data_IF_198446175634
#
_entry.id   IF_198446175634
#
_cell.length_a   1.000
_cell.length_b   1.000
_cell.length_c   1.000
_cell.angle_alpha   90.00
_cell.angle_beta   90.00
_cell.angle_gamma   90.00
#
_symmetry.space_group_name_H-M   'P 1'
#
loop_
_entity.id
_entity.type
_entity.pdbx_description
1 polymer ?
#
# COMPACT_ATOMS: atom_id res chain seq x y z
N UNK A 1 -47.22 19.86 -23.91
CA UNK A 1 -46.75 21.08 -23.95
C UNK A 1 -46.42 21.40 -24.59
N UNK A 2 -46.43 22.98 -25.18
CA UNK A 2 -46.47 24.12 -26.25
C UNK A 2 -45.15 24.34 -26.60
N UNK A 3 -44.44 24.23 -27.61
CA UNK A 3 -43.18 24.74 -28.18
C UNK A 3 -42.88 25.96 -27.51
N UNK A 4 -43.70 26.92 -27.38
CA UNK A 4 -43.80 28.07 -25.94
C UNK A 4 -43.24 27.89 -24.75
N UNK A 5 -43.70 26.85 -24.26
CA UNK A 5 -43.78 26.30 -22.58
C UNK A 5 -42.14 25.79 -22.51
N UNK A 6 -41.56 25.14 -23.49
CA UNK A 6 -40.64 24.54 -23.41
C UNK A 6 -39.25 25.98 -24.07
N UNK A 7 -39.39 26.49 -24.54
CA UNK A 7 -38.63 27.64 -24.90
C UNK A 7 -38.15 28.36 -23.68
N UNK A 8 -39.40 28.96 -22.64
CA UNK A 8 -39.43 29.39 -21.17
C UNK A 8 -38.70 28.59 -20.17
N UNK A 9 -38.99 27.87 -20.36
CA UNK A 9 -38.03 26.55 -19.15
C UNK A 9 -37.05 26.26 -19.35
N UNK A 10 -36.60 26.06 -20.80
CA UNK A 10 -34.97 26.05 -21.32
C UNK A 10 -34.53 27.09 -21.25
N UNK A 11 -34.89 28.34 -21.69
CA UNK A 11 -34.72 29.82 -21.11
C UNK A 11 -34.18 30.68 -19.40
N UNK A 12 -35.23 29.78 -18.90
CA UNK A 12 -34.93 29.92 -17.08
C UNK A 12 -34.07 28.99 -16.68
N UNK A 13 -34.05 27.91 -17.06
CA UNK A 13 -32.96 26.78 -16.73
C UNK A 13 -31.40 27.48 -16.69
N UNK A 14 -31.48 28.25 -18.29
CA UNK A 14 -30.09 28.23 -18.78
C UNK A 14 -29.48 29.67 -17.90
N UNK A 15 -30.68 30.55 -17.43
CA UNK A 15 -30.30 31.75 -16.86
C UNK A 15 -29.92 31.50 -15.38
N UNK A 16 -30.89 30.43 -14.79
CA UNK A 16 -30.66 30.31 -13.21
C UNK A 16 -29.10 29.17 -13.25
N UNK A 17 -28.80 28.75 -14.32
CA UNK A 17 -27.65 28.01 -14.41
C UNK A 17 -26.29 28.76 -14.37
N UNK A 18 -26.85 29.75 -15.36
CA UNK A 18 -25.74 30.65 -15.81
C UNK A 18 -25.57 32.12 -14.40
N UNK A 19 -26.22 32.39 -13.91
CA UNK A 19 -26.20 33.07 -12.63
C UNK A 19 -25.82 31.99 -11.72
N UNK A 20 -25.90 31.15 -11.17
CA UNK A 20 -25.26 29.91 -10.45
C UNK A 20 -24.07 29.46 -10.60
N UNK A 21 -23.29 28.86 -12.08
CA UNK A 21 -21.95 29.22 -12.25
C UNK A 21 -21.14 30.44 -11.80
N UNK A 22 -21.65 31.59 -12.58
CA UNK A 22 -21.13 32.90 -12.27
C UNK A 22 -21.04 33.49 -10.60
N UNK A 23 -22.56 32.80 -9.83
CA UNK A 23 -22.05 33.41 -8.17
C UNK A 23 -20.89 32.64 -7.73
N UNK A 24 -20.79 30.68 -7.99
CA UNK A 24 -20.03 29.85 -7.86
C UNK A 24 -18.50 30.15 -8.12
N UNK A 25 -18.32 31.08 -9.14
CA UNK A 25 -17.13 31.42 -9.72
C UNK A 25 -16.83 32.36 -8.79
N UNK A 26 -17.27 33.70 -8.85
CA UNK A 26 -16.97 34.87 -8.04
C UNK A 26 -16.75 34.43 -6.52
N UNK A 27 -17.30 33.76 -6.12
CA UNK A 27 -16.94 33.57 -4.72
C UNK A 27 -15.84 32.52 -4.65
N UNK A 28 -15.54 31.44 -5.31
CA UNK A 28 -14.71 30.92 -5.49
C UNK A 28 -13.00 31.54 -5.96
N UNK A 29 -13.40 32.96 -6.61
CA UNK A 29 -12.35 33.65 -7.13
C UNK A 29 -12.06 34.42 -6.08
N UNK A 30 -12.92 34.89 -4.97
CA UNK A 30 -12.80 35.79 -3.67
C UNK A 30 -12.03 35.05 -2.75
N UNK A 31 -12.38 33.58 -2.64
CA UNK A 31 -12.11 32.51 -1.58
C UNK A 31 -10.35 32.74 -2.21
N UNK A 32 -10.23 32.12 -3.25
CA UNK A 32 -8.74 32.21 -3.79
C UNK A 32 -7.97 33.21 -2.97
N UNK A 33 -8.38 34.80 -3.71
CA UNK A 33 -7.50 35.64 -3.46
C UNK A 33 -7.37 35.91 -1.46
N UNK A 34 -8.46 35.62 -0.79
CA UNK A 34 -8.52 35.70 0.78
C UNK A 34 -7.58 34.64 1.30
N UNK A 35 -7.36 33.48 0.68
CA UNK A 35 -6.38 32.46 1.30
C UNK A 35 -4.80 32.75 0.35
N UNK A 36 -4.37 33.91 -0.72
CA UNK A 36 -3.43 33.77 -1.03
C UNK A 36 -2.66 34.67 -0.05
N UNK A 37 -3.76 35.50 0.35
CA UNK A 37 -2.46 36.29 1.83
C UNK A 37 -2.48 35.36 2.94
N UNK A 38 -3.14 33.99 3.10
CA UNK A 38 -2.51 33.63 4.40
C UNK A 38 -0.90 32.91 4.43
N UNK A 39 -0.21 33.02 5.82
CA UNK A 39 1.33 33.07 5.69
C UNK A 39 1.44 31.49 6.00
N UNK A 40 1.38 30.50 4.80
CA UNK A 40 0.89 28.91 4.84
C UNK A 40 2.40 28.86 3.34
N UNK A 41 3.23 28.64 3.78
CA UNK A 41 3.95 28.19 2.83
C UNK A 41 3.31 26.49 2.26
N UNK A 42 3.98 26.54 0.63
CA UNK A 42 3.53 25.16 0.17
C UNK A 42 4.32 24.08 1.04
N UNK A 43 3.46 22.77 1.33
CA UNK A 43 4.16 22.06 2.42
C UNK A 43 4.19 22.22 3.70
N UNK A 44 4.21 23.46 4.38
CA UNK A 44 4.60 23.86 5.53
C UNK A 44 3.40 22.30 6.34
N UNK A 45 4.10 21.95 7.26
CA UNK A 45 3.22 21.27 8.63
C UNK A 45 2.32 21.99 8.84
N UNK A 46 1.07 21.45 9.43
CA UNK A 46 -0.62 21.44 8.91
C UNK A 46 -1.06 20.50 9.91
N UNK A 47 -0.32 19.88 10.98
CA UNK A 47 -0.63 18.56 11.59
C UNK A 47 -1.14 19.05 13.01
N UNK A 48 -1.15 20.79 13.22
CA UNK A 48 -1.79 20.95 14.33
C UNK A 48 -3.66 21.10 13.88
N UNK A 49 -3.87 21.22 12.81
CA UNK A 49 -5.00 21.11 12.51
C UNK A 49 -6.21 19.63 13.06
N UNK A 50 -5.50 18.02 13.57
CA UNK A 50 -5.71 17.15 13.64
C UNK A 50 -5.55 16.88 14.91
N UNK A 51 -5.55 18.26 16.15
CA UNK A 51 -5.49 18.38 17.70
C UNK A 51 -6.66 18.69 17.60
N UNK A 52 -7.79 19.25 17.16
CA UNK A 52 -9.12 20.12 17.35
C UNK A 52 -9.78 18.82 17.49
N UNK A 53 -10.16 18.61 18.91
CA UNK A 53 -11.71 17.92 19.44
C UNK A 53 -12.70 18.36 18.91
N UNK A 54 -12.32 19.47 18.53
CA UNK A 54 -14.02 20.14 17.71
C UNK A 54 -14.66 19.84 16.56
N UNK A 55 -13.81 19.36 15.88
CA UNK A 55 -14.41 18.34 14.86
C UNK A 55 -14.53 17.11 14.53
N UNK A 56 -15.32 16.83 13.43
CA UNK A 56 -15.86 15.96 13.21
C UNK A 56 -14.94 15.29 11.90
N UNK A 57 -13.98 14.68 11.95
CA UNK A 57 -13.00 14.88 10.35
C UNK A 57 -14.07 13.97 9.63
N UNK A 58 -14.77 12.94 10.11
CA UNK A 58 -15.53 11.57 9.47
C UNK A 58 -16.55 12.39 8.33
N UNK A 59 -17.49 13.13 9.27
CA UNK A 59 -18.65 13.96 8.30
C UNK A 59 -17.83 15.06 7.42
N UNK A 60 -16.54 15.22 7.32
CA UNK A 60 -16.48 16.31 7.03
C UNK A 60 -15.93 16.08 5.62
N UNK A 61 -15.71 14.44 5.52
CA UNK A 61 -14.98 13.74 4.20
C UNK A 61 -15.81 13.26 3.69
N UNK A 62 -16.74 13.16 4.31
CA UNK A 62 -17.81 11.58 4.29
C UNK A 62 -18.63 11.41 2.93
N UNK A 63 -18.97 12.59 2.68
CA UNK A 63 -19.96 12.79 1.60
C UNK A 63 -19.10 12.89 0.43
N UNK A 64 -17.89 13.20 0.12
CA UNK A 64 -17.15 13.52 -0.73
C UNK A 64 -16.87 11.78 -1.03
N UNK A 65 -16.23 11.17 -0.07
CA UNK A 65 -15.61 9.66 -0.20
C UNK A 65 -16.74 9.15 -1.04
N UNK A 66 -18.33 9.05 -0.27
CA UNK A 66 -19.58 8.24 -1.11
C UNK A 66 -19.22 8.86 -2.26
N UNK A 67 -19.45 10.11 -2.74
CA UNK A 67 -19.69 10.12 -4.47
C UNK A 67 -18.54 10.01 -5.20
N UNK A 68 -17.05 10.07 -5.04
CA UNK A 68 -15.88 9.43 -5.16
C UNK A 68 -15.71 7.75 -4.96
N UNK A 69 -16.81 7.00 -4.62
CA UNK A 69 -16.88 5.77 -4.44
C UNK A 69 -15.43 5.56 -3.72
N UNK A 70 -14.84 6.04 -2.87
CA UNK A 70 -13.57 6.00 -2.37
C UNK A 70 -13.47 4.46 -1.35
N UNK A 71 -14.53 4.62 -0.47
CA UNK A 71 -14.88 2.94 0.54
C UNK A 71 -14.93 1.89 -0.39
N UNK A 72 -15.01 1.59 -1.74
CA UNK A 72 -15.22 0.71 -2.63
C UNK A 72 -13.42 0.30 -3.01
N UNK A 73 -13.22 1.67 -3.22
CA UNK A 73 -11.45 1.25 -3.29
C UNK A 73 -10.77 1.31 -2.09
N UNK A 74 -10.69 2.09 -0.92
CA UNK A 74 -9.95 1.13 0.00
C UNK A 74 -10.40 -0.04 0.34
N UNK A 75 -12.03 -0.71 0.40
CA UNK A 75 -12.25 -2.15 0.38
C UNK A 75 -11.35 -3.00 -0.48
N UNK A 76 -11.41 -2.46 -1.79
CA UNK A 76 -10.53 -3.12 -2.76
C UNK A 76 -8.93 -3.63 -2.16
N UNK A 77 -8.58 -2.53 -2.10
CA UNK A 77 -7.17 -2.62 -1.07
C UNK A 77 -6.67 -3.12 -0.04
N UNK A 78 -7.79 -2.89 1.11
CA UNK A 78 -7.81 -3.54 2.52
C UNK A 78 -8.12 -5.45 2.37
N UNK A 79 -8.67 -5.92 1.19
CA UNK A 79 -9.07 -7.00 1.24
C UNK A 79 -7.90 -7.56 0.74
N UNK A 80 -6.31 -7.09 0.20
CA UNK A 80 -5.29 -7.53 -0.12
C UNK A 80 -4.76 -7.54 1.05
N UNK A 81 -4.36 -7.54 2.03
CA UNK A 81 -4.16 -7.44 3.39
C UNK A 81 -3.73 -9.06 3.99
N UNK A 82 -2.73 -9.25 4.04
CA UNK A 82 -2.01 -10.60 4.91
C UNK A 82 -1.17 -10.31 5.52
N UNK A 83 -0.70 -11.21 6.40
CA UNK A 83 0.69 -11.55 7.19
C UNK A 83 0.83 -10.35 8.48
N UNK A 84 1.64 -9.98 8.58
CA UNK A 84 2.17 -8.84 8.76
C UNK A 84 1.87 -7.56 8.57
N UNK A 85 0.64 -6.91 9.34
CA UNK A 85 0.31 -5.82 8.42
C UNK A 85 0.10 -4.39 9.10
N UNK A 86 0.80 -3.53 8.65
CA UNK A 86 0.81 -1.97 8.80
C UNK A 86 0.08 -1.25 7.95
N UNK A 87 -0.59 -0.10 9.09
CA UNK A 87 -1.19 0.90 8.38
C UNK A 87 -0.88 1.91 8.96
N UNK A 88 -0.53 2.74 7.77
CA UNK A 88 0.01 4.28 8.39
C UNK A 88 -1.09 5.39 7.98
N UNK A 89 -0.93 6.41 9.10
CA UNK A 89 -1.76 7.50 8.58
C UNK A 89 -3.27 6.62 8.98
N UNK A 90 -3.51 5.83 10.13
CA UNK A 90 -4.40 5.60 10.06
C UNK A 90 -6.17 6.40 10.05
N UNK A 91 -5.40 7.72 10.52
CA UNK A 91 -6.80 8.50 10.97
C UNK A 91 -7.20 8.09 12.10
N UNK A 92 -8.95 8.62 11.96
CA UNK A 92 -10.26 7.97 12.32
C UNK A 92 -10.14 5.97 12.53
N UNK A 93 -9.19 6.04 12.06
CA UNK A 93 -9.75 4.06 12.01
C UNK A 93 -10.93 3.82 10.75
N UNK A 94 -10.85 4.80 9.40
CA UNK A 94 -11.88 4.63 8.46
C UNK A 94 -12.00 2.75 7.38
N UNK A 95 -10.57 2.38 7.73
CA UNK A 95 -10.35 1.30 6.95
C UNK A 95 -10.71 -0.07 8.04
N UNK A 96 -10.90 -0.08 8.68
CA UNK A 96 -10.63 -1.16 10.19
C UNK A 96 -12.09 -2.03 9.70
N UNK A 97 -12.92 -1.40 8.79
CA UNK A 97 -13.81 -2.52 8.70
C UNK A 97 -13.82 -3.49 7.52
N UNK A 98 -12.61 -2.93 6.53
CA UNK A 98 -12.25 -2.97 5.61
C UNK A 98 -11.67 -3.91 5.41
N UNK A 99 -10.37 -4.52 6.15
CA UNK A 99 -9.77 -6.08 6.62
C UNK A 99 -10.33 -7.37 6.31
N UNK A 100 -9.69 -8.36 5.99
CA UNK A 100 -10.26 -9.71 5.97
C UNK A 100 -10.33 -10.08 7.39
N UNK A 101 -10.57 -9.85 8.52
CA UNK A 101 -10.20 -10.44 9.67
C UNK A 101 -10.74 -11.43 10.48
N UNK A 102 -12.04 -12.27 9.90
CA UNK A 102 -13.14 -12.90 9.96
C UNK A 102 -12.21 -14.29 10.03
N UNK A 103 -11.10 -15.03 10.49
CA UNK A 103 -10.70 -16.49 10.47
C UNK A 103 -11.65 -17.10 9.42
N UNK A 104 -12.94 -17.65 10.12
CA UNK A 104 -13.43 -18.44 9.90
C UNK A 104 -14.32 -18.39 7.72
N UNK A 105 -14.02 -17.57 7.24
CA UNK A 105 -14.38 -16.66 6.23
C UNK A 105 -12.99 -16.56 5.23
N UNK A 106 -11.53 -15.60 5.94
CA UNK A 106 -11.19 -15.72 5.45
C UNK A 106 -9.59 -16.78 5.01
N UNK A 107 -9.74 -17.88 4.00
CA UNK A 107 -8.59 -18.25 3.75
C UNK A 107 -7.11 -18.46 4.44
N UNK A 108 -6.55 -19.78 4.63
CA UNK A 108 -5.45 -18.95 5.58
C UNK A 108 -4.33 -18.37 4.66
N UNK A 109 -3.97 -18.93 2.98
CA UNK A 109 -2.96 -17.77 2.43
C UNK A 109 -3.16 -16.62 2.71
N UNK A 110 -4.52 -15.95 2.79
CA UNK A 110 -4.80 -14.31 2.99
C UNK A 110 -5.25 -13.83 4.25
N UNK A 111 -4.82 -14.83 5.28
CA UNK A 111 -5.08 -14.05 6.87
C UNK A 111 -4.32 -13.04 7.15
N UNK A 112 -4.46 -11.85 7.80
CA UNK A 112 -3.94 -11.20 8.27
C UNK A 112 -3.26 -11.68 10.23
N UNK A 113 -2.04 -11.89 10.16
CA UNK A 113 -1.86 -12.28 11.78
C UNK A 113 -1.26 -11.54 13.08
N UNK A 114 -0.98 -9.87 11.98
CA UNK A 114 -0.87 -8.99 13.28
C UNK A 114 -1.31 -7.69 12.58
N UNK A 115 -1.57 -6.76 13.40
CA UNK A 115 -1.98 -5.48 12.63
C UNK A 115 -0.89 -4.70 14.16
N UNK A 116 -0.72 -3.69 13.10
CA UNK A 116 -0.38 -2.41 13.33
C UNK A 116 -1.06 -0.86 12.75
N UNK A 117 -1.28 -0.24 13.86
CA UNK A 117 -2.02 1.27 13.37
C UNK A 117 -1.48 1.98 13.73
N UNK A 118 -1.08 2.94 12.87
CA UNK A 118 -0.21 4.20 13.28
C UNK A 118 -0.73 5.59 12.84
N UNK A 119 -0.77 6.21 13.53
CA UNK A 119 -0.79 8.03 13.01
C UNK A 119 -0.55 9.01 14.16
N UNK A 120 0.20 10.59 13.55
CA UNK A 120 0.60 11.02 13.99
C UNK A 120 0.00 11.44 15.39
N UNK A 121 -1.79 11.88 14.97
CA UNK A 121 -2.62 12.48 15.99
C UNK A 121 -3.04 11.14 17.10
N UNK A 122 -3.10 11.18 18.27
CA UNK A 122 -3.30 10.73 19.39
C UNK A 122 -4.80 10.80 19.50
N UNK A 123 -5.43 11.70 19.06
CA UNK A 123 -6.98 12.12 19.18
C UNK A 123 -7.29 11.15 18.25
N UNK A 124 -6.90 10.92 16.92
CA UNK A 124 -7.61 9.89 15.68
C UNK A 124 -7.76 9.13 16.27
N UNK A 125 -6.26 8.36 16.58
CA UNK A 125 -5.62 6.80 16.98
C UNK A 125 -6.57 6.36 18.38
N UNK A 126 -7.04 6.93 19.23
CA UNK A 126 -7.73 6.84 20.22
C UNK A 126 -9.44 6.48 19.94
N UNK A 127 -9.65 7.18 18.53
CA UNK A 127 -10.91 6.59 18.36
C UNK A 127 -11.12 5.83 17.49
N UNK A 128 -9.81 5.57 16.73
CA UNK A 128 -9.19 4.05 15.32
C UNK A 128 -9.88 3.30 17.02
N UNK A 129 -8.92 3.17 17.54
CA UNK A 129 -9.08 2.01 18.91
C UNK A 129 -10.55 1.78 19.37
N UNK A 130 -11.06 2.53 19.89
CA UNK A 130 -12.14 2.41 20.26
C UNK A 130 -13.37 1.68 18.88
N UNK A 131 -13.27 2.63 17.35
CA UNK A 131 -13.57 1.92 16.51
C UNK A 131 -13.50 0.37 16.33
N UNK A 132 -12.38 -0.06 16.55
CA UNK A 132 -11.98 -1.38 16.54
C UNK A 132 -12.29 -2.41 17.20
N UNK A 133 -12.32 -1.55 19.27
CA UNK A 133 -12.21 -2.79 19.90
C UNK A 133 -14.24 -2.99 19.67
N UNK A 134 -15.36 -1.39 19.52
CA UNK A 134 -16.75 -1.60 19.17
C UNK A 134 -16.78 -2.98 18.08
N UNK A 135 -15.75 -3.09 16.49
CA UNK A 135 -15.98 -3.85 15.59
C UNK A 135 -15.94 -5.45 16.27
N UNK A 136 -14.73 -5.42 17.11
CA UNK A 136 -14.65 -6.51 17.84
C UNK A 136 -15.57 -7.36 18.78
N UNK A 137 -16.08 -6.45 20.07
CA UNK A 137 -17.37 -6.69 20.44
C UNK A 137 -18.40 -7.21 19.96
N UNK A 138 -18.82 -6.47 19.10
CA UNK A 138 -20.10 -6.85 17.85
C UNK A 138 -19.92 -8.34 17.24
N UNK A 139 -18.82 -8.15 17.00
CA UNK A 139 -18.31 -9.88 16.51
C UNK A 139 -18.77 -10.98 17.31
N UNK A 140 -19.06 -12.24 16.79
CA UNK A 140 -19.29 -13.55 17.57
C UNK A 140 -17.48 -13.76 18.02
N UNK A 141 -17.57 -14.04 18.82
CA UNK A 141 -16.18 -14.64 19.84
C UNK A 141 -15.33 -15.22 19.04
N UNK A 142 -15.91 -16.56 18.12
CA UNK A 142 -15.32 -17.51 16.89
C UNK A 142 -14.56 -16.15 15.82
N UNK A 143 -15.31 -15.20 15.80
CA UNK A 143 -15.06 -14.64 14.25
C UNK A 143 -14.01 -13.17 14.59
N UNK A 144 -13.59 -12.57 15.63
CA UNK A 144 -13.00 -11.98 16.65
C UNK A 144 -11.62 -12.37 15.58
N UNK A 145 -10.87 -11.04 15.13
CA UNK A 145 -9.46 -10.89 15.28
C UNK A 145 -8.56 -11.81 16.35
N UNK A 146 -7.86 -12.68 15.64
CA UNK A 146 -7.49 -13.65 16.82
C UNK A 146 -5.95 -12.69 17.31
N UNK A 147 -5.04 -12.23 16.54
CA UNK A 147 -3.93 -11.69 16.08
C UNK A 147 -3.71 -10.69 17.31
N UNK A 148 -2.74 -10.36 17.55
CA UNK A 148 -1.92 -8.67 17.88
C UNK A 148 -2.35 -7.48 17.54
N UNK A 149 -3.08 -6.46 17.66
CA UNK A 149 -3.23 -5.33 17.65
C UNK A 149 -2.40 -4.20 18.45
N UNK A 150 -1.77 -3.58 17.94
CA UNK A 150 -0.82 -2.21 18.45
C UNK A 150 -1.44 -1.08 17.56
N UNK A 151 -1.85 0.33 18.41
CA UNK A 151 -1.80 1.45 18.14
C UNK A 151 -0.57 2.59 18.31
N UNK A 152 0.05 2.78 17.90
CA UNK A 152 0.94 3.37 17.71
C UNK A 152 1.07 5.23 17.60
N UNK A 153 1.57 5.85 18.55
CA UNK A 153 1.17 6.98 18.28
C UNK A 153 2.13 7.54 17.32
N UNK A 154 3.14 8.84 16.52
CA UNK A 154 3.94 9.54 16.21
C UNK A 154 3.87 9.57 14.44
N UNK A 155 5.25 10.15 14.01
CA UNK A 155 5.61 10.58 12.78
C UNK A 155 6.24 8.93 12.53
N UNK A 156 5.69 8.66 11.03
CA UNK A 156 6.01 7.07 10.56
C UNK A 156 7.43 7.14 10.15
N UNK A 157 7.61 8.29 9.53
CA UNK A 157 8.79 9.02 9.27
C UNK A 157 10.33 8.52 10.15
N UNK A 158 10.23 8.88 11.72
CA UNK A 158 10.76 8.35 12.52
C UNK A 158 11.10 6.64 12.15
N UNK A 159 12.37 6.51 12.09
CA UNK A 159 12.43 5.24 11.87
C UNK A 159 12.66 4.32 13.38
N UNK A 160 12.66 4.85 14.89
CA UNK A 160 12.74 4.70 15.94
C UNK A 160 11.60 4.25 16.05
N UNK A 161 10.20 4.49 15.87
CA UNK A 161 9.32 4.51 16.20
C UNK A 161 8.48 3.29 16.02
N UNK A 162 8.28 2.53 14.85
CA UNK A 162 7.86 1.76 14.66
C UNK A 162 8.50 0.38 14.67
N UNK A 163 8.37 -0.52 15.34
CA UNK A 163 9.14 -1.80 15.05
C UNK A 163 9.00 -2.84 14.38
N UNK A 164 9.72 -2.64 13.20
CA UNK A 164 10.17 -3.99 11.95
C UNK A 164 9.77 -5.27 13.00
N UNK A 165 8.69 -6.02 12.70
CA UNK A 165 8.86 -7.42 13.07
C UNK A 165 9.78 -8.11 12.49
N UNK A 166 10.15 -9.24 12.70
CA UNK A 166 11.09 -10.25 12.48
C UNK A 166 10.62 -10.77 11.08
N UNK A 167 11.40 -10.14 9.52
CA UNK A 167 11.35 -10.30 8.22
C UNK A 167 10.75 -8.90 7.41
N UNK A 168 10.40 -8.13 8.71
CA UNK A 168 9.52 -6.97 8.22
C UNK A 168 8.04 -7.05 7.73
N UNK A 169 7.25 -6.31 7.60
CA UNK A 169 5.58 -6.16 7.16
C UNK A 169 5.66 -7.02 5.86
N UNK A 170 4.49 -7.71 5.92
CA UNK A 170 4.18 -8.27 4.21
C UNK A 170 2.89 -7.66 3.77
N UNK A 171 2.37 -7.08 4.48
CA UNK A 171 1.49 -5.51 3.79
C UNK A 171 1.93 -4.48 4.68
N UNK A 172 1.68 -3.29 4.03
CA UNK A 172 1.64 -2.05 4.88
C UNK A 172 0.71 -1.22 3.44
N UNK A 173 -0.69 -0.88 4.01
CA UNK A 173 -1.23 -0.02 3.63
C UNK A 173 -1.54 1.86 4.18
N UNK A 174 -1.36 2.25 3.44
CA UNK A 174 -1.60 3.61 3.83
C UNK A 174 -3.29 4.61 2.57
N UNK A 175 -3.85 5.03 3.37
CA UNK A 175 -4.64 5.74 2.48
C UNK A 175 -4.78 7.42 3.09
N UNK A 176 -4.90 8.50 1.92
CA UNK A 176 -5.03 9.58 1.89
C UNK A 176 -4.44 9.91 2.84
N UNK A 177 -3.19 9.81 3.25
CA UNK A 177 -1.98 10.44 4.16
C UNK A 177 -1.24 11.10 3.56
N UNK A 178 -0.44 10.75 2.13
CA UNK A 178 0.60 11.46 1.59
C UNK A 178 0.80 12.83 1.75
N UNK A 179 -0.64 13.44 1.54
CA UNK A 179 -1.40 14.86 1.16
C UNK A 179 -0.76 15.20 2.51
N UNK A 180 -0.51 15.07 3.78
CA UNK A 180 -0.07 15.82 5.11
C UNK A 180 1.64 15.34 5.42
N UNK A 181 1.74 14.51 4.46
CA UNK A 181 3.50 14.58 4.65
C UNK A 181 4.75 15.93 3.99
N UNK A 182 5.11 16.49 4.64
CA UNK A 182 6.14 17.47 4.74
C UNK A 182 7.29 16.57 3.41
N UNK A 183 7.89 15.55 4.23
CA UNK A 183 8.68 14.65 3.16
C UNK A 183 8.02 13.25 2.65
N UNK A 184 7.52 13.38 1.87
CA UNK A 184 6.51 12.28 1.10
C UNK A 184 7.92 11.12 0.69
N UNK A 185 8.98 11.77 0.21
CA UNK A 185 9.72 11.14 -0.32
C UNK A 185 10.88 10.18 0.62
N UNK A 186 10.88 10.67 1.81
CA UNK A 186 11.44 10.33 2.99
C UNK A 186 10.27 9.18 3.88
N UNK A 187 9.03 9.19 3.56
CA UNK A 187 8.29 8.79 4.39
C UNK A 187 7.64 7.41 3.57
N UNK A 188 8.12 7.31 2.37
CA UNK A 188 7.99 6.71 1.17
C UNK A 188 9.36 4.94 1.41
N UNK A 189 10.60 5.78 1.43
CA UNK A 189 11.35 5.33 1.59
C UNK A 189 11.35 4.27 3.67
N UNK A 190 10.98 5.25 3.82
CA UNK A 190 10.95 4.23 5.72
C UNK A 190 9.67 3.20 5.51
N UNK A 191 8.65 3.49 4.74
CA UNK A 191 7.88 2.26 4.48
C UNK A 191 8.45 1.35 3.82
N UNK A 192 9.15 1.66 2.56
CA UNK A 192 9.98 0.31 1.65
C UNK A 192 11.08 -0.26 3.01
N UNK A 193 11.63 0.14 4.04
CA UNK A 193 12.50 -0.17 4.63
C UNK A 193 11.91 -1.38 6.35
N UNK A 194 10.59 -0.41 6.64
CA UNK A 194 9.52 -1.42 7.40
C UNK A 194 9.07 -2.82 6.55
N UNK A 195 8.61 -2.56 5.20
CA UNK A 195 8.32 -3.58 4.28
C UNK A 195 9.34 -5.04 4.49
N UNK A 196 8.47 -6.27 4.24
CA UNK A 196 9.52 -7.39 4.26
C UNK A 196 10.53 -7.16 3.02
N UNK A 197 12.05 -7.62 2.95
CA UNK A 197 12.72 -7.03 1.83
C UNK A 197 12.51 -8.59 1.14
N UNK A 198 12.92 -8.75 -0.68
CA UNK A 198 13.24 -9.92 -0.91
C UNK A 198 14.33 -10.86 -0.70
N UNK A 199 14.12 -12.15 -0.53
CA UNK A 199 14.28 -13.17 0.20
C UNK A 199 14.44 -13.53 1.86
N UNK A 200 13.59 -12.53 2.66
CA UNK A 200 13.64 -12.40 3.44
C UNK A 200 12.52 -13.60 4.29
N UNK A 201 12.96 -14.31 5.42
CA UNK A 201 11.41 -15.09 5.72
C UNK A 201 10.35 -14.41 6.57
N UNK A 202 9.05 -14.54 6.31
CA UNK A 202 8.11 -14.29 7.15
C UNK A 202 7.56 -14.64 7.90
N UNK A 203 7.24 -13.74 9.18
CA UNK A 203 6.76 -14.36 10.34
C UNK A 203 5.29 -14.37 9.85
N UNK A 204 4.26 -14.01 9.35
CA UNK A 204 3.05 -14.30 8.74
C UNK A 204 2.51 -14.61 7.87
N UNK A 205 3.53 -15.18 6.86
CA UNK A 205 2.90 -15.91 5.15
C UNK A 205 3.65 -17.15 5.47
N UNK A 206 2.91 -18.17 4.63
CA UNK A 206 3.43 -19.40 4.97
C UNK A 206 4.52 -19.13 3.38
N UNK A 207 5.75 -19.83 4.01
CA UNK A 207 6.88 -19.73 3.04
C UNK A 207 6.62 -20.66 1.54
N UNK A 208 5.97 -21.24 1.90
CA UNK A 208 5.44 -22.22 0.67
C UNK A 208 4.70 -21.50 -0.32
N UNK A 209 3.76 -20.40 -0.01
CA UNK A 209 2.85 -19.49 -0.59
C UNK A 209 4.14 -18.64 -1.54
N UNK A 210 5.00 -17.90 -0.74
CA UNK A 210 5.97 -17.07 -0.98
C UNK A 210 6.83 -17.51 -2.34
N UNK A 211 7.39 -18.62 -2.24
CA UNK A 211 7.82 -19.87 -3.03
C UNK A 211 7.07 -19.56 -4.62
N UNK A 212 5.67 -19.97 -4.06
CA UNK A 212 4.65 -20.60 -5.22
C UNK A 212 4.51 -18.93 -6.69
N UNK A 213 4.33 -17.96 -5.56
CA UNK A 213 4.31 -16.60 -6.12
C UNK A 213 5.28 -16.14 -6.67
N UNK A 214 6.90 -16.59 -6.51
CA UNK A 214 7.86 -15.96 -6.77
C UNK A 214 8.23 -16.55 -8.02
N UNK A 215 7.85 -18.24 -8.18
CA UNK A 215 7.85 -19.14 -9.19
C UNK A 215 6.87 -18.45 -10.49
N UNK A 216 5.56 -18.53 -9.85
CA UNK A 216 5.12 -17.57 -11.00
C UNK A 216 5.18 -16.51 -11.72
N UNK A 217 5.97 -15.49 -11.03
CA UNK A 217 6.40 -14.44 -11.09
C UNK A 217 7.67 -14.48 -12.23
N UNK A 218 8.40 -15.31 -11.92
CA UNK A 218 9.36 -15.82 -12.87
C UNK A 218 9.15 -16.36 -14.22
N UNK A 219 7.80 -16.95 -14.15
CA UNK A 219 7.27 -17.48 -15.17
C UNK A 219 6.56 -15.89 -16.41
N UNK A 220 6.38 -15.27 -15.58
CA UNK A 220 5.64 -13.89 -16.19
C UNK A 220 6.47 -12.93 -16.66
N UNK A 221 7.74 -12.66 -16.11
CA UNK A 221 8.86 -12.19 -16.56
C UNK A 221 9.53 -12.43 -17.69
N UNK A 222 9.56 -14.04 -17.67
CA UNK A 222 10.04 -14.78 -18.99
C UNK A 222 8.64 -14.36 -20.06
N UNK A 223 7.76 -14.36 -19.82
CA UNK A 223 6.48 -14.48 -20.96
C UNK A 223 7.20 -12.75 -21.39
N UNK A 224 7.18 -11.88 -20.49
CA UNK A 224 7.27 -10.35 -20.95
C UNK A 224 8.51 -9.80 -21.91
N UNK A 225 9.73 -10.88 -21.46
CA UNK A 225 10.92 -11.00 -21.91
C UNK A 225 10.79 -11.01 -23.70
N UNK A 226 10.41 -12.02 -24.33
CA UNK A 226 9.47 -12.63 -25.30
C UNK A 226 9.17 -11.85 -26.25
N UNK A 227 8.05 -10.97 -25.57
CA UNK A 227 7.63 -9.75 -26.96
C UNK A 227 7.56 -8.85 -26.60
N UNK A 228 9.55 -8.35 -26.98
CA UNK A 228 10.05 -7.03 -26.87
C UNK A 228 9.36 -5.76 -27.26
N UNK A 229 9.69 -4.24 -26.52
CA UNK A 229 9.77 -3.34 -27.43
C UNK A 229 11.14 -2.50 -26.87
N UNK A 230 11.37 -1.06 -27.09
CA UNK A 230 12.94 -0.77 -26.28
C UNK A 230 12.67 0.80 -26.67
N UNK A 231 12.61 1.62 -24.88
CA UNK A 231 12.20 2.91 -24.49
C UNK A 231 12.80 2.78 -23.33
N UNK A 232 13.19 4.47 -22.71
CA UNK A 232 13.98 4.82 -21.16
C UNK A 232 13.02 3.82 -20.13
N UNK A 233 11.83 3.86 -20.13
CA UNK A 233 11.23 3.01 -18.89
C UNK A 233 11.64 1.42 -18.67
N UNK A 234 11.96 1.74 -20.04
CA UNK A 234 12.26 -0.63 -20.28
C UNK A 234 13.72 -1.07 -19.52
N UNK A 235 14.79 0.20 -19.36
CA UNK A 235 15.89 0.26 -19.28
C UNK A 235 15.53 0.43 -17.46
N UNK A 236 14.74 1.12 -17.02
CA UNK A 236 14.26 0.96 -15.51
C UNK A 236 13.88 -0.37 -15.17
N UNK A 237 12.88 -1.26 -15.74
CA UNK A 237 11.76 -2.18 -16.05
C UNK A 237 12.99 -3.51 -15.94
N UNK A 238 13.89 -3.23 -17.03
CA UNK A 238 14.75 -4.50 -17.30
C UNK A 238 15.96 -4.38 -15.78
N UNK A 239 15.86 -3.47 -15.32
CA UNK A 239 17.27 -3.60 -14.13
C UNK A 239 16.15 -4.02 -13.00
N UNK A 240 14.90 -3.37 -13.10
CA UNK A 240 14.31 -4.10 -12.02
C UNK A 240 13.21 -5.48 -11.78
N UNK A 241 13.36 -5.96 -13.10
CA UNK A 241 13.07 -7.39 -13.61
C UNK A 241 14.39 -7.94 -13.05
N UNK A 242 15.49 -7.87 -13.31
CA UNK A 242 17.02 -8.50 -13.39
C UNK A 242 17.18 -8.57 -11.65
N UNK A 243 16.92 -7.42 -11.01
CA UNK A 243 17.48 -7.71 -9.91
C UNK A 243 16.07 -8.34 -8.85
N UNK A 244 15.01 -8.46 -9.26
CA UNK A 244 13.78 -9.99 -8.93
C UNK A 244 14.11 -11.33 -9.16
N UNK A 245 15.01 -11.15 -10.64
CA UNK A 245 15.67 -12.55 -10.89
C UNK A 245 16.65 -12.76 -10.12
N UNK A 246 17.55 -12.15 -9.64
CA UNK A 246 18.41 -12.28 -8.88
C UNK A 246 17.86 -12.74 -7.30
N UNK A 247 16.93 -12.49 -7.12
CA UNK A 247 16.27 -12.91 -5.80
C UNK A 247 14.95 -14.08 -5.63
N UNK A 248 15.47 -14.80 -6.97
CA UNK A 248 14.43 -15.84 -7.08
C UNK A 248 12.93 -15.40 -7.60
N UNK A 249 12.98 -14.20 -8.19
CA UNK A 249 11.55 -14.10 -8.00
C UNK A 249 10.41 -13.38 -6.82
N UNK A 250 11.44 -13.26 -5.45
CA UNK A 250 10.58 -12.71 -4.45
C UNK A 250 10.60 -11.02 -4.66
N UNK A 251 9.71 -10.51 -4.45
CA UNK A 251 9.38 -9.07 -4.23
C UNK A 251 9.24 -8.29 -3.23
N UNK A 252 9.37 -9.32 -2.52
CA UNK A 252 9.63 -8.89 -0.74
C UNK A 252 7.66 -8.70 -0.58
N UNK A 253 7.28 -7.75 0.10
CA UNK A 253 6.31 -7.75 1.37
C UNK A 253 5.42 -5.87 0.04
N UNK A 254 4.15 -5.98 0.12
CA UNK A 254 3.29 -5.23 -0.59
C UNK A 254 3.51 -4.09 -0.17
N UNK A 255 3.83 -2.63 -0.66
CA UNK A 255 2.88 -1.34 -0.24
C UNK A 255 1.90 -1.16 -0.80
N UNK A 256 0.83 -1.02 0.20
CA UNK A 256 -0.75 -0.73 -0.67
C UNK A 256 -1.76 0.88 -0.82
N UNK A 257 -1.38 1.97 -1.61
CA UNK A 257 -1.49 2.83 -1.44
C UNK A 257 -2.77 3.61 -2.11
N UNK A 258 -3.71 4.16 -1.68
CA UNK A 258 -4.53 5.08 -2.15
C UNK A 258 -4.51 6.46 -1.98
N UNK A 259 -4.10 7.06 -2.90
CA UNK A 259 -3.76 8.67 -2.49
C UNK A 259 -4.46 9.62 -3.23
N UNK A 260 -4.47 11.02 -3.13
CA UNK A 260 -4.81 12.39 -4.09
C UNK A 260 -3.74 13.01 -4.41
N UNK A 261 -3.53 13.67 -5.33
CA UNK A 261 -3.10 14.16 -5.83
C UNK A 261 -3.01 14.97 -7.66
N UNK A 262 -1.70 15.82 -8.05
CA UNK A 262 -1.94 16.40 -8.94
C UNK A 262 -3.05 15.21 -10.11
N UNK A 263 -3.72 15.39 -11.70
CA UNK A 263 -4.53 15.50 -12.58
C UNK A 263 -3.52 15.64 -13.79
N UNK A 264 -3.77 14.40 -14.68
CA UNK A 264 -3.16 14.76 -16.01
C UNK A 264 -3.74 15.73 -16.52
N UNK A 265 -4.63 16.42 -16.23
CA UNK A 265 -5.23 17.43 -16.88
C UNK A 265 -4.93 19.02 -16.49
N UNK A 266 -4.01 19.60 -16.91
CA UNK A 266 -3.55 20.89 -16.89
C UNK A 266 -4.66 21.85 -15.92
N UNK A 267 -5.98 22.39 -16.26
CA UNK A 267 -6.94 22.91 -15.88
C UNK A 267 -7.47 22.17 -14.70
N UNK A 268 -7.54 21.24 -14.23
CA UNK A 268 -7.72 20.82 -12.88
C UNK A 268 -6.44 21.18 -11.34
N UNK A 269 -5.43 20.80 -12.24
CA UNK A 269 -4.15 21.25 -11.64
C UNK A 269 -3.83 22.50 -11.30
N UNK A 270 -4.59 23.63 -12.48
CA UNK A 270 -4.80 25.16 -11.61
C UNK A 270 -5.72 25.60 -10.83
N UNK A 271 -7.02 24.36 -10.58
CA UNK A 271 -8.10 24.70 -10.00
C UNK A 271 -7.39 23.96 -8.24
N UNK A 272 -7.14 22.63 -8.24
CA UNK A 272 -6.02 22.69 -6.87
C UNK A 272 -5.27 23.09 -6.44
N UNK A 273 -3.97 24.02 -7.73
CA UNK A 273 -2.88 24.70 -6.84
C UNK A 273 -3.38 25.94 -6.14
N UNK A 274 -4.94 25.98 -7.24
CA UNK A 274 -5.51 27.72 -6.31
C UNK A 274 -5.98 28.01 -5.36
N UNK A 275 -6.75 26.19 -5.12
CA UNK A 275 -6.91 26.05 -3.59
C UNK A 275 -6.14 25.29 -2.73
N UNK A 276 -5.11 25.43 -2.46
CA UNK A 276 -4.13 24.41 -2.41
C UNK A 276 -4.11 24.78 -0.79
N UNK A 277 -3.95 26.38 -0.67
CA UNK A 277 -3.94 27.06 0.90
C UNK A 277 -5.04 26.60 1.58
N UNK A 278 -6.51 26.85 0.95
CA UNK A 278 -7.70 26.76 1.29
C UNK A 278 -7.16 25.55 1.94
N UNK A 279 -7.47 24.61 1.21
CA UNK A 279 -7.38 23.18 1.54
C UNK A 279 -6.84 22.46 2.84
N UNK A 280 -5.09 23.39 3.00
CA UNK A 280 -4.68 22.88 4.14
C UNK A 280 -4.75 23.54 4.97
N UNK A 281 -5.23 24.39 5.31
CA UNK A 281 -5.89 25.50 6.46
C UNK A 281 -7.05 24.81 6.69
N UNK A 282 -7.98 24.66 6.02
CA UNK A 282 -9.03 23.75 6.30
C UNK A 282 -9.52 22.28 6.95
N UNK A 283 -8.79 21.09 5.71
CA UNK A 283 -8.55 19.93 6.27
C UNK A 283 -7.22 19.50 6.60
N UNK A 284 -6.04 20.35 6.65
CA UNK A 284 -4.64 19.98 7.60
C UNK A 284 -3.93 19.41 6.44
N UNK A 285 -4.06 19.29 5.30
CA UNK A 285 -3.71 18.69 4.12
C UNK A 285 -3.17 19.24 2.67
N UNK A 286 -2.13 18.86 1.94
CA UNK A 286 -1.70 19.59 0.74
C UNK A 286 -2.38 18.75 -0.35
N UNK A 287 -3.43 18.77 -1.23
CA UNK A 287 -4.32 18.30 -2.40
C UNK A 287 -3.51 18.01 -3.91
N UNK A 288 -2.26 18.85 -3.70
CA UNK A 288 -2.31 18.88 -5.29
C UNK A 288 -0.58 18.27 -5.01
N UNK A 289 -0.16 17.83 -4.28
CA UNK A 289 1.06 16.75 -4.37
C UNK A 289 1.38 15.91 -5.82
N UNK A 290 2.70 15.96 -5.96
CA UNK A 290 3.07 15.12 -7.46
C UNK A 290 3.06 13.85 -6.74
N UNK A 291 2.33 12.80 -6.48
CA UNK A 291 2.24 11.32 -6.20
C UNK A 291 3.33 10.68 -7.23
N UNK A 292 3.02 10.76 -8.72
CA UNK A 292 4.33 9.99 -9.30
C UNK A 292 5.61 10.37 -9.36
N UNK A 293 5.66 11.32 -8.82
CA UNK A 293 7.35 12.20 -8.97
C UNK A 293 7.58 11.57 -7.38
N UNK A 294 6.50 11.76 -6.09
CA UNK A 294 7.18 11.18 -4.98
C UNK A 294 7.75 9.62 -5.55
N UNK A 295 6.82 8.70 -5.57
CA UNK A 295 6.76 7.24 -5.92
C UNK A 295 7.71 7.45 -6.54
N UNK A 296 8.40 7.78 -7.80
CA UNK A 296 9.97 8.05 -8.47
C UNK A 296 11.19 8.22 -8.19
N UNK A 297 11.10 9.13 -6.77
CA UNK A 297 12.03 9.78 -6.12
C UNK A 297 12.44 8.62 -4.60
N UNK A 298 11.18 7.80 -4.32
CA UNK A 298 11.23 6.62 -3.38
C UNK A 298 11.75 6.00 -3.79
N UNK A 299 12.17 5.63 -4.90
CA UNK A 299 12.96 4.21 -5.46
C UNK A 299 12.44 2.90 -5.35
N UNK A 300 10.72 2.76 -4.85
CA UNK A 300 10.42 1.62 -4.36
C UNK A 300 9.94 1.28 -5.94
N UNK A 301 9.66 -0.27 -6.25
CA UNK A 301 9.15 -0.36 -7.55
C UNK A 301 8.11 -0.81 -7.78
N UNK A 302 7.37 0.03 -8.74
CA UNK A 302 6.03 -0.12 -9.28
C UNK A 302 5.20 -1.52 -9.81
N UNK A 303 4.67 -2.39 -8.82
CA UNK A 303 4.16 -3.63 -9.51
C UNK A 303 2.87 -3.02 -10.13
N UNK A 304 2.13 -2.36 -9.73
CA UNK A 304 0.27 -2.16 -9.98
C UNK A 304 0.37 -0.49 -9.51
N UNK A 305 -0.31 0.31 -11.23
CA UNK A 305 -0.64 1.60 -11.25
C UNK A 305 -1.77 2.00 -11.28
N UNK A 306 -2.94 2.47 -11.05
CA UNK A 306 -4.24 2.85 -11.69
C UNK A 306 -4.56 4.12 -11.33
N UNK A 307 -5.58 5.01 -12.00
CA UNK A 307 -5.63 6.24 -11.54
C UNK A 307 -7.34 6.27 -11.82
N UNK A 308 -7.66 7.10 -11.43
CA UNK A 308 -9.35 7.35 -11.01
C UNK A 308 -9.69 9.42 -10.99
N UNK A 309 -10.75 9.35 -10.90
CA UNK A 309 -11.32 10.73 -10.89
C UNK A 309 -10.59 11.95 -11.44
N UNK A 310 -10.61 11.51 -12.96
CA UNK A 310 -9.85 12.53 -13.62
C UNK A 310 -8.16 12.74 -13.70
N UNK A 311 -7.75 11.56 -12.95
CA UNK A 311 -6.91 11.30 -12.67
C UNK A 311 -6.15 11.45 -11.09
N UNK A 312 -6.51 12.43 -10.64
CA UNK A 312 -6.54 13.00 -9.17
C UNK A 312 -6.47 12.21 -8.18
N UNK A 313 -7.24 10.65 -8.39
CA UNK A 313 -7.03 10.17 -7.32
C UNK A 313 -6.18 8.51 -7.60
N UNK A 314 -5.15 7.95 -7.21
CA UNK A 314 -3.68 7.10 -7.17
C UNK A 314 -3.82 6.08 -6.80
N UNK A 315 -4.39 4.86 -7.49
CA UNK A 315 -4.27 3.36 -6.36
C UNK A 315 -2.30 2.97 -6.95
N UNK A 316 -1.52 2.63 -6.04
CA UNK A 316 -0.54 2.14 -6.21
C UNK A 316 -0.57 0.56 -5.36
N UNK A 317 0.43 -0.41 -5.75
CA UNK A 317 1.09 -1.46 -5.36
C UNK A 317 2.05 -1.42 -5.85
N UNK A 318 3.13 -1.43 -4.20
CA UNK A 318 4.42 -0.60 -4.21
C UNK A 318 5.56 -2.09 -3.56
N UNK A 319 6.59 -2.43 -4.41
CA UNK A 319 7.43 -3.34 -3.49
C UNK A 319 8.77 -2.90 -3.45
N UNK A 320 9.08 -3.08 -2.09
CA UNK A 320 10.76 -2.74 -1.34
C UNK A 320 11.46 -3.00 -2.43
N UNK A 321 12.32 -2.19 -3.27
CA UNK A 321 13.72 -2.24 -4.10
C UNK A 321 14.43 -3.62 -2.97
N UNK A 322 14.80 -4.84 -3.85
CA UNK A 322 15.45 -5.32 -3.54
C UNK A 322 17.10 -4.74 -3.37
N UNK A 323 18.39 -4.78 -2.35
CA UNK A 323 19.60 -4.46 -2.04
C UNK A 323 20.08 -5.19 -3.11
N UNK A 324 21.41 -4.72 -4.09
CA UNK A 324 22.27 -5.58 -4.64
C UNK A 324 23.04 -6.53 -3.30
N UNK A 325 22.99 -8.06 -3.92
CA UNK A 325 23.47 -8.84 -2.92
C UNK A 325 25.20 -7.97 -2.55
N UNK A 326 25.33 -8.86 -1.12
CA UNK A 326 27.31 -8.62 -0.74
C UNK A 326 27.80 -9.42 -1.60
N UNK A 327 29.30 -9.05 -2.19
CA UNK A 327 29.96 -10.20 -2.78
C UNK A 327 29.89 -11.38 -1.76
N UNK A 328 30.44 -11.11 -0.43
CA UNK A 328 30.19 -11.95 0.79
C UNK A 328 28.56 -13.48 0.29
N UNK A 329 27.72 -12.79 0.10
CA UNK A 329 26.14 -13.05 0.08
C UNK A 329 26.39 -14.11 -1.55
N UNK A 330 27.03 -13.70 -2.30
CA UNK A 330 27.54 -14.20 -3.50
C UNK A 330 27.93 -15.66 -3.88
N UNK A 331 29.10 -14.89 -2.12
CA UNK A 331 30.38 -16.47 -2.11
C UNK A 331 30.01 -17.69 -2.21
N UNK A 332 28.86 -17.16 -0.46
CA UNK A 332 28.30 -18.54 0.08
C UNK A 332 27.31 -19.37 -0.61
N UNK A 333 26.91 -18.84 -1.37
CA UNK A 333 25.51 -19.59 -2.50
C UNK A 333 26.40 -20.05 -3.53
N UNK A 334 27.40 -19.69 -3.96
CA UNK A 334 28.07 -20.39 -4.83
C UNK A 334 28.78 -21.80 -4.30
N UNK A 335 29.51 -21.67 -3.22
CA UNK A 335 30.07 -23.03 -2.35
C UNK A 335 28.85 -23.47 -2.10
N UNK A 336 27.47 -22.81 -1.65
CA UNK A 336 26.23 -23.84 -1.50
C UNK A 336 26.12 -25.04 -2.82
N UNK A 337 26.04 -24.13 -3.77
CA UNK A 337 25.39 -24.76 -5.54
C UNK A 337 26.90 -25.70 -6.05
N UNK A 338 27.79 -25.57 -5.43
CA UNK A 338 28.78 -26.62 -5.65
C UNK A 338 29.07 -27.53 -5.11
N UNK A 339 28.21 -27.55 -3.18
CA UNK A 339 29.32 -28.14 -2.28
C UNK A 339 28.21 -28.90 -2.34
N UNK A 340 26.43 -28.89 -3.35
CA UNK A 340 25.50 -29.87 -3.52
C UNK A 340 26.25 -30.81 -4.76
N UNK A 341 27.15 -30.33 -5.71
CA UNK A 341 27.81 -31.23 -6.84
C UNK A 341 28.90 -32.16 -6.40
N UNK A 342 29.45 -31.86 -5.62
CA UNK A 342 30.55 -32.77 -4.66
C UNK A 342 30.01 -34.15 -3.87
N UNK A 343 28.83 -34.57 -3.84
CA UNK A 343 28.56 -35.53 -3.78
C UNK A 343 28.40 -36.51 -4.61
N UNK A 344 29.84 -36.76 -4.64
CA UNK A 344 30.46 -38.25 -4.97
C UNK A 344 29.52 -39.39 -5.32
N UNK A 345 28.98 -40.33 -6.04
CA UNK A 345 27.95 -41.45 -5.61
C UNK A 345 29.23 -42.56 -5.86
N UNK A 346 30.25 -42.37 -4.70
CA UNK A 346 30.68 -44.16 -4.32
C UNK A 346 30.11 -44.97 -4.96
N UNK A 347 29.94 -45.63 -6.35
CA UNK A 347 29.82 -46.67 -6.80
C UNK A 347 30.83 -47.53 -6.90
N UNK A 348 31.36 -48.13 -5.81
CA UNK A 348 32.04 -49.29 -5.58
C UNK A 348 31.94 -49.88 -3.54
N UNK A 349 30.71 -50.57 -3.86
CA UNK A 349 30.40 -51.67 -2.73
C UNK A 349 29.66 -52.74 -3.65
N UNK A 350 30.26 -53.98 -3.60
CA UNK A 350 29.16 -54.89 -3.93
C UNK A 350 27.97 -55.22 -3.42
N UNK A 351 27.07 -55.85 -4.08
CA UNK A 351 25.74 -56.93 -4.30
C UNK A 351 26.40 -57.52 -2.98
N UNK A 352 25.20 -57.61 -1.71
CA UNK A 352 24.88 -58.91 -1.26
C UNK A 352 23.53 -59.44 -1.39
N UNK A 353 23.27 -60.22 -2.23
CA UNK A 353 22.47 -61.28 -2.25
C UNK A 353 21.62 -61.77 -0.52
N UNK A 354 20.58 -61.48 -0.83
CA UNK A 354 19.83 -62.46 0.36
C UNK A 354 19.92 -63.89 0.21
N UNK A 355 20.25 -64.54 0.28
CA UNK A 355 20.61 -65.99 0.68
C UNK A 355 19.83 -66.65 2.23
N UNK A 356 18.43 -67.21 1.48
CA UNK A 356 17.41 -68.18 2.57
C UNK A 356 17.80 -69.68 2.07
N UNK A 357 17.87 -70.03 3.00
CA UNK A 357 17.92 -71.65 3.28
C UNK A 357 18.62 -71.98 4.72
N UNK A 358 17.90 -72.35 5.89
CA UNK A 358 16.78 -74.00 5.93
C UNK A 358 17.85 -74.88 6.07
N UNK A 359 17.37 -75.39 7.65
CA UNK A 359 17.46 -77.24 8.16
C UNK A 359 19.22 -77.01 8.90
N UNK A 360 18.80 -77.60 9.80
CA UNK A 360 19.83 -78.89 10.44
C UNK A 360 20.47 -79.56 11.09
N UNK A 361 20.81 -79.79 12.29
CA UNK A 361 21.66 -80.67 12.38
C UNK A 361 23.52 -80.59 12.84
N UNK A 362 23.98 -80.75 13.89
CA UNK A 362 24.46 -81.69 15.21
C UNK A 362 25.42 -81.48 16.20
N UNK A 363 25.32 -82.12 17.38
CA UNK A 363 26.76 -81.59 17.91
C UNK A 363 28.00 -82.17 17.72
N UNK A 364 29.03 -81.75 17.86
CA UNK A 364 29.65 -82.23 19.32
C UNK A 364 30.65 -81.19 20.06
#
# INVERSE_FOLDING_TARGET
MSSNTYFWITSLFGFLLSTYVAYTYMSYARSVKEYENLDLPQNADVSSRWLDLSRNFDDEVELSEKLMFLRSKREKLCREARGNVLEVSAGTGRNMELYPLDPLVTPEDKRVERLVFNDLSEIMLDQAQKKFETLQEKAKQNRRFPGPVQFVVGDASDKSLIKRPEGGFDTIIQTMGICSETNPVAFLKQLGELCRQPGEKSSGVDMKIIEKESQQHLEDLKKRRDHGASEPEQKRQQEEDTLVTEHGGDLGGKILLLEHGRSYLGFINRVLDNGAKMHADHYGCWWNKDIEQVVKDSGLIVERKKRYHFGTTYEYVLRPRPRPRSEDEIERRSENVDGGKNAVLDVSQGVKVKGWTGGWFSKN
#
